data_IF_318150823462
#
_entry.id   IF_318150823462
#
_cell.length_a   1.000
_cell.length_b   1.000
_cell.length_c   1.000
_cell.angle_alpha   90.00
_cell.angle_beta   90.00
_cell.angle_gamma   90.00
#
_symmetry.space_group_name_H-M   'P 1'
#
loop_
_entity.id
_entity.type
_entity.pdbx_description
1 polymer ?
#
# COMPACT_ATOMS: atom_id res chain seq x y z
N UNK A 1 -13.49 -5.33 -6.20
CA UNK A 1 -13.32 -5.82 -4.49
C UNK A 1 -12.11 -5.97 -4.19
N UNK A 2 -11.70 -5.75 -2.90
CA UNK A 2 -10.17 -5.55 -2.66
C UNK A 2 -9.09 -7.14 -2.72
N UNK A 3 -8.31 -7.58 -3.07
CA UNK A 3 -7.47 -9.31 -2.62
C UNK A 3 -6.38 -8.49 -2.35
N UNK A 4 -6.00 -8.72 -1.03
CA UNK A 4 -4.60 -7.73 -0.17
C UNK A 4 -3.51 -9.18 -0.23
N UNK A 5 -2.08 -8.69 -0.71
CA UNK A 5 -1.43 -9.68 -0.18
C UNK A 5 -0.90 -9.53 0.97
N UNK A 6 -1.21 -10.58 1.23
CA UNK A 6 -0.18 -11.18 2.69
C UNK A 6 1.32 -11.25 3.01
N UNK A 7 2.32 -11.28 2.29
CA UNK A 7 3.28 -11.34 1.83
C UNK A 7 4.01 -10.95 1.05
N UNK A 8 5.19 -10.96 0.77
CA UNK A 8 5.96 -9.78 -0.67
C UNK A 8 6.52 -11.20 -1.51
N UNK A 9 6.21 -10.17 -2.73
CA UNK A 9 6.36 -11.66 -3.56
C UNK A 9 7.98 -11.57 -3.63
N UNK A 10 8.80 -12.67 -3.45
CA UNK A 10 10.06 -12.33 -4.76
C UNK A 10 10.25 -12.08 -5.80
N UNK A 11 11.28 -11.69 -6.12
CA UNK A 11 11.87 -11.00 -7.43
C UNK A 11 11.35 -11.67 -8.59
N UNK A 12 11.11 -12.56 -8.60
CA UNK A 12 11.04 -13.58 -9.44
C UNK A 12 9.61 -13.73 -10.19
N UNK A 13 8.53 -14.00 -8.81
CA UNK A 13 6.84 -13.55 -9.13
C UNK A 13 6.52 -12.23 -9.10
N UNK A 14 7.38 -11.22 -8.50
CA UNK A 14 7.04 -10.41 -8.61
C UNK A 14 7.28 -9.78 -11.19
N UNK A 15 8.27 -9.76 -10.81
CA UNK A 15 8.33 -10.21 -12.45
C UNK A 15 7.29 -10.57 -13.23
N UNK A 16 7.06 -11.94 -12.52
CA UNK A 16 5.76 -12.77 -13.27
C UNK A 16 4.54 -11.76 -13.25
N UNK A 17 4.30 -11.59 -11.99
CA UNK A 17 2.85 -10.94 -11.88
C UNK A 17 3.10 -9.39 -12.78
N UNK A 18 3.96 -8.84 -12.93
CA UNK A 18 4.02 -7.62 -13.58
C UNK A 18 3.84 -8.07 -14.98
N UNK A 19 4.57 -8.76 -15.67
CA UNK A 19 4.32 -9.43 -16.44
C UNK A 19 2.62 -9.91 -17.10
N UNK A 20 2.59 -10.33 -16.39
CA UNK A 20 0.83 -11.15 -16.79
C UNK A 20 -0.43 -10.00 -16.23
N UNK A 21 0.30 -8.63 -15.60
CA UNK A 21 -0.12 -7.75 -15.58
C UNK A 21 -0.76 -7.24 -16.77
N UNK A 22 -0.02 -7.19 -18.10
CA UNK A 22 -0.19 -6.76 -19.46
C UNK A 22 -1.70 -6.86 -20.19
N UNK A 23 -2.30 -8.26 -19.80
CA UNK A 23 -3.52 -8.46 -20.40
C UNK A 23 -4.48 -7.56 -19.62
N UNK A 24 -4.25 -6.85 -18.83
CA UNK A 24 -5.44 -5.87 -17.98
C UNK A 24 -4.94 -4.84 -17.75
N UNK A 25 -3.78 -3.92 -17.78
CA UNK A 25 -2.97 -2.97 -17.72
C UNK A 25 -2.47 -2.27 -18.48
N UNK A 26 -2.36 -1.18 -18.69
CA UNK A 26 -1.28 -0.44 -19.97
C UNK A 26 -0.94 0.84 -19.14
N UNK A 27 -0.76 1.25 -17.96
CA UNK A 27 0.02 2.09 -17.19
C UNK A 27 0.24 1.37 -15.92
N UNK A 28 1.31 2.91 -15.45
CA UNK A 28 1.57 2.68 -14.31
C UNK A 28 1.62 3.67 -13.64
N UNK A 29 1.52 4.40 -12.44
CA UNK A 29 2.76 5.18 -11.70
C UNK A 29 3.34 5.13 -10.61
N UNK A 30 4.25 5.84 -10.11
CA UNK A 30 5.16 5.93 -9.30
C UNK A 30 4.49 7.63 -8.79
N UNK A 31 5.03 8.00 -7.34
CA UNK A 31 4.30 8.49 -6.20
C UNK A 31 6.24 9.29 -5.54
N UNK A 32 6.13 10.01 -5.90
CA UNK A 32 7.07 11.24 -5.15
C UNK A 32 6.77 12.04 -4.19
N UNK A 33 7.28 11.54 -2.80
CA UNK A 33 6.87 12.63 -1.89
C UNK A 33 8.09 13.99 -0.98
N UNK A 34 7.83 15.08 -1.91
CA UNK A 34 9.43 15.57 -1.41
C UNK A 34 9.23 16.56 -0.16
N UNK A 35 8.63 16.03 0.94
CA UNK A 35 7.89 16.28 2.11
C UNK A 35 8.59 15.13 3.01
N UNK A 36 9.05 14.26 2.42
CA UNK A 36 9.31 12.95 3.65
C UNK A 36 10.78 11.81 2.85
N UNK A 37 10.76 12.19 1.80
CA UNK A 37 11.87 11.50 1.42
C UNK A 37 13.61 12.12 0.90
N UNK A 38 14.39 11.44 1.90
CA UNK A 38 15.81 12.17 1.54
C UNK A 38 16.04 12.21 0.56
N UNK A 39 17.13 13.07 0.56
CA UNK A 39 18.00 13.80 -0.60
C UNK A 39 19.08 12.61 -0.72
N UNK A 40 19.25 11.79 -0.45
CA UNK A 40 20.13 10.47 -0.44
C UNK A 40 19.35 10.06 -1.81
N UNK A 41 17.95 9.88 -1.46
CA UNK A 41 17.60 8.77 -3.07
C UNK A 41 17.94 9.84 -4.27
N UNK A 42 17.64 10.95 -4.62
CA UNK A 42 17.18 11.40 -5.59
C UNK A 42 17.89 11.10 -6.48
N UNK A 43 19.34 10.76 -6.57
CA UNK A 43 19.84 10.37 -7.77
C UNK A 43 18.99 8.73 -7.99
N UNK A 44 18.88 8.36 -7.44
CA UNK A 44 18.37 7.05 -7.70
C UNK A 44 16.84 7.33 -8.87
N UNK A 45 16.18 8.22 -8.14
CA UNK A 45 15.13 8.51 -8.34
C UNK A 45 15.47 9.12 -10.00
N UNK A 46 16.29 10.15 -10.00
CA UNK A 46 16.55 10.76 -11.01
C UNK A 46 17.00 9.55 -12.71
N UNK A 47 17.98 8.89 -11.83
CA UNK A 47 18.26 7.57 -13.10
C UNK A 47 17.04 6.58 -13.02
N UNK A 48 15.96 6.65 -12.68
CA UNK A 48 14.71 5.62 -12.91
C UNK A 48 14.02 6.66 -13.83
N UNK A 49 13.63 7.79 -13.35
CA UNK A 49 12.66 8.98 -14.73
C UNK A 49 13.73 8.85 -15.93
N UNK A 50 14.95 9.03 -16.15
CA UNK A 50 15.79 8.91 -17.15
C UNK A 50 15.38 7.36 -17.97
N UNK A 51 15.68 6.53 -16.97
CA UNK A 51 15.14 5.06 -17.85
C UNK A 51 13.96 4.86 -18.24
N UNK A 52 12.68 5.65 -17.79
CA UNK A 52 11.38 5.61 -17.72
C UNK A 52 11.23 6.83 -18.82
N UNK A 53 12.00 7.51 -19.12
CA UNK A 53 11.22 9.05 -19.80
C UNK A 53 10.48 8.97 -21.02
N UNK A 54 11.06 7.66 -22.21
CA UNK A 54 10.47 7.43 -23.14
C UNK A 54 9.02 6.96 -23.00
N UNK A 55 9.14 6.39 -21.82
CA UNK A 55 7.34 5.37 -21.63
C UNK A 55 6.97 6.65 -21.10
N UNK A 56 6.95 7.57 -20.42
CA UNK A 56 6.51 8.86 -19.69
C UNK A 56 5.30 9.56 -20.74
N UNK A 57 4.15 9.37 -19.60
CA UNK A 57 2.39 9.55 -20.17
C UNK A 57 2.07 10.83 -19.50
N UNK A 58 2.33 11.33 -18.27
CA UNK A 58 2.27 12.64 -17.81
C UNK A 58 3.25 12.33 -16.53
N UNK A 59 2.84 13.62 -15.89
CA UNK A 59 3.08 14.62 -14.15
C UNK A 59 2.47 15.39 -13.78
N UNK A 60 1.81 15.16 -12.54
CA UNK A 60 0.81 15.98 -12.02
C UNK A 60 1.42 16.00 -10.81
N UNK A 61 1.11 17.10 -10.16
CA UNK A 61 0.96 17.66 -8.25
C UNK A 61 -0.14 16.60 -8.21
N UNK A 62 -0.28 16.11 -6.44
CA UNK A 62 -1.29 15.67 -6.17
C UNK A 62 -1.19 15.73 -4.73
N UNK A 63 -2.47 15.47 -4.21
CA UNK A 63 -2.64 15.09 -2.78
C UNK A 63 -3.38 13.78 -2.15
N UNK A 64 -3.77 13.36 -3.63
CA UNK A 64 -4.85 12.58 -3.27
C UNK A 64 -4.31 10.93 -4.70
N UNK A 65 -4.25 10.06 -3.99
CA UNK A 65 -4.02 9.18 -5.09
C UNK A 65 -4.53 7.19 -4.83
N UNK A 66 -4.80 6.54 -4.94
CA UNK A 66 -5.38 5.11 -4.86
C UNK A 66 -4.66 4.32 -3.50
N UNK A 67 -5.20 4.67 -2.53
CA UNK A 67 -4.81 4.04 -1.05
C UNK A 67 -4.46 5.14 -0.31
N UNK A 68 -3.95 6.65 -0.68
CA UNK A 68 -3.84 7.35 0.27
C UNK A 68 -4.16 8.48 -0.06
N UNK A 69 -4.08 9.89 0.95
CA UNK A 69 -4.63 11.20 0.70
C UNK A 69 -3.09 12.13 1.97
N UNK A 70 -2.89 12.95 1.38
CA UNK A 70 -2.12 13.86 2.51
C UNK A 70 -2.54 15.16 2.14
N UNK A 71 -2.43 15.62 3.43
CA UNK A 71 -2.91 16.85 4.01
C UNK A 71 -1.27 18.19 4.26
N UNK A 72 -2.21 19.66 3.59
CA UNK A 72 -0.88 20.41 3.87
C UNK A 72 0.10 20.52 2.90
N UNK A 73 0.32 19.13 2.11
CA UNK A 73 1.82 18.98 1.55
C UNK A 73 0.90 18.16 -0.10
N UNK A 74 2.01 18.62 -0.97
CA UNK A 74 1.80 17.76 -2.01
C UNK A 74 2.91 16.77 -2.98
N UNK A 75 2.44 15.59 -3.09
CA UNK A 75 3.29 14.86 -3.91
C UNK A 75 3.36 15.19 -5.46
N UNK A 76 4.48 14.67 -6.41
CA UNK A 76 4.83 14.23 -7.45
C UNK A 76 4.20 12.60 -8.06
N UNK A 77 3.35 12.73 -8.60
CA UNK A 77 2.56 11.73 -9.33
C UNK A 77 3.14 11.48 -11.19
N UNK A 78 4.26 10.96 -11.21
CA UNK A 78 4.24 10.59 -12.62
C UNK A 78 3.77 8.81 -13.29
N UNK A 79 3.34 9.27 -14.27
CA UNK A 79 2.55 8.38 -15.18
C UNK A 79 3.28 7.94 -16.26
N UNK A 80 3.27 6.73 -16.42
CA UNK A 80 4.18 5.82 -17.43
C UNK A 80 3.15 4.47 -18.38
N UNK A 81 3.82 4.54 -19.83
CA UNK A 81 3.23 3.38 -20.08
C UNK A 81 3.73 2.05 -20.07
N UNK A 82 2.95 0.96 -19.63
CA UNK A 82 3.24 0.06 -19.36
C UNK A 82 3.51 -1.22 -20.60
N UNK A 83 4.82 -1.41 -20.30
CA UNK A 83 5.49 -2.40 -21.55
C UNK A 83 6.70 -3.00 -20.73
N UNK A 84 6.95 -4.38 -21.66
CA UNK A 84 7.88 -5.17 -21.30
C UNK A 84 9.57 -4.08 -20.78
N UNK A 85 9.80 -3.13 -21.55
CA UNK A 85 10.39 -2.73 -21.36
C UNK A 85 10.92 -1.53 -20.45
N UNK A 86 9.76 -1.19 -20.02
CA UNK A 86 9.47 -0.03 -18.30
C UNK A 86 9.35 -0.85 -17.66
N UNK A 87 8.72 -2.23 -17.26
CA UNK A 87 8.78 -2.85 -16.66
C UNK A 87 10.30 -3.11 -15.97
N UNK A 88 11.21 -3.49 -17.25
CA UNK A 88 13.00 -4.18 -16.53
C UNK A 88 13.31 -2.67 -16.23
N UNK A 89 12.92 -1.32 -16.67
CA UNK A 89 13.73 -0.55 -16.09
C UNK A 89 13.10 -0.49 -14.40
N UNK A 90 12.05 -0.59 -14.26
CA UNK A 90 11.19 -0.46 -12.79
C UNK A 90 11.81 -1.29 -11.68
N UNK A 91 11.83 -2.97 -12.75
CA UNK A 91 12.28 -3.96 -11.91
C UNK A 91 13.82 -3.86 -10.97
N UNK A 92 14.65 -2.51 -11.80
CA UNK A 92 15.93 -3.02 -11.44
C UNK A 92 15.87 -1.67 -9.79
N UNK A 93 15.03 -1.06 -9.33
CA UNK A 93 14.52 -0.34 -8.23
C UNK A 93 13.55 -0.78 -7.48
N UNK A 94 12.50 -1.36 -8.08
CA UNK A 94 11.31 -1.68 -7.38
C UNK A 94 11.99 -3.74 -6.99
N UNK A 95 11.80 -3.56 -5.59
CA UNK A 95 12.61 -4.88 -5.31
C UNK A 95 11.24 -5.85 -4.54
N UNK A 96 10.35 -5.57 -4.03
CA UNK A 96 9.20 -6.10 -3.87
C UNK A 96 8.32 -5.25 -3.71
N UNK A 97 6.57 -5.79 -3.26
CA UNK A 97 5.04 -4.96 -3.34
C UNK A 97 5.48 -4.02 -2.53
N UNK A 98 6.01 -4.16 -1.48
CA UNK A 98 6.07 -3.66 -0.41
C UNK A 98 7.18 -2.33 0.43
N UNK A 99 8.38 -1.99 -0.42
CA UNK A 99 9.42 -1.32 -0.56
C UNK A 99 9.74 -0.72 -1.94
N UNK A 100 9.91 0.56 -1.76
CA UNK A 100 10.68 0.68 -2.74
C UNK A 100 11.52 2.24 -2.29
N UNK A 101 13.19 2.65 -2.46
CA UNK A 101 13.56 3.50 -1.84
C UNK A 101 13.47 4.28 -1.99
N UNK A 102 13.47 5.13 -3.41
CA UNK A 102 12.72 6.21 -4.39
C UNK A 102 11.45 6.85 -4.54
N UNK A 103 10.33 5.98 -4.32
CA UNK A 103 9.51 6.61 -4.43
C UNK A 103 8.82 6.09 -3.39
N UNK A 104 7.37 6.64 -3.21
CA UNK A 104 6.67 6.41 -2.32
C UNK A 104 5.89 5.29 -2.57
N UNK A 105 4.80 4.93 -3.22
CA UNK A 105 4.17 4.47 -3.87
C UNK A 105 4.00 4.29 -5.14
N UNK A 106 3.50 2.68 -5.66
CA UNK A 106 3.23 2.08 -6.68
C UNK A 106 1.89 2.48 -7.08
N UNK A 107 1.34 2.05 -8.51
CA UNK A 107 0.21 1.80 -8.54
C UNK A 107 0.37 1.53 -10.28
N UNK A 108 -0.17 0.35 -10.78
CA UNK A 108 -1.08 -0.32 -12.03
C UNK A 108 -2.09 0.51 -11.98
N UNK A 109 -2.81 0.58 -13.35
CA UNK A 109 -4.01 1.31 -13.74
C UNK A 109 -4.74 -0.15 -15.27
N UNK A 110 -5.45 -0.21 -14.65
CA UNK A 110 -6.53 -1.48 -15.82
C UNK A 110 -6.53 -0.23 -17.27
N UNK A 111 -6.89 -0.98 -17.90
CA UNK A 111 -6.91 -0.41 -19.56
C UNK A 111 -8.19 1.02 -19.53
N UNK A 112 -9.33 0.40 -18.31
CA UNK A 112 -10.42 0.96 -17.81
C UNK A 112 -10.34 2.86 -17.31
N UNK A 113 -8.67 2.66 -16.72
CA UNK A 113 -8.27 4.02 -16.00
C UNK A 113 -8.41 3.83 -14.22
N UNK A 114 -9.23 2.74 -14.42
CA UNK A 114 -9.33 2.32 -12.39
C UNK A 114 -7.94 1.90 -11.98
N UNK A 115 -8.00 1.94 -10.91
CA UNK A 115 -6.77 1.62 -10.04
C UNK A 115 -6.90 -0.37 -10.36
N UNK A 116 -5.98 -1.13 -10.73
CA UNK A 116 -5.59 -2.61 -10.67
C UNK A 116 -5.22 -3.30 -9.58
N UNK A 117 -3.62 -2.78 -9.04
CA UNK A 117 -2.71 -2.81 -8.23
C UNK A 117 -2.26 -1.93 -7.71
N UNK A 118 -2.86 -0.95 -6.37
CA UNK A 118 -1.99 -0.31 -5.08
C UNK A 118 -1.09 -0.58 -4.31
N UNK A 119 -0.08 -0.18 -3.75
CA UNK A 119 0.74 -0.36 -2.90
C UNK A 119 0.48 0.85 -2.22
N UNK A 120 0.80 1.19 -0.94
CA UNK A 120 1.15 1.59 -0.03
C UNK A 120 2.76 1.11 1.22
N UNK A 121 3.45 1.91 0.57
CA UNK A 121 5.11 1.08 0.94
C UNK A 121 5.28 1.73 2.35
N UNK A 122 4.12 2.84 2.85
CA UNK A 122 4.95 3.18 4.62
C UNK A 122 4.04 2.39 5.50
N UNK A 123 3.32 1.86 4.75
CA UNK A 123 1.99 0.67 5.54
C UNK A 123 2.26 -0.60 5.73
N UNK A 124 3.64 -0.77 4.18
CA UNK A 124 3.51 -2.57 3.56
C UNK A 124 2.43 -2.97 3.37
N UNK A 125 1.60 -2.56 2.60
CA UNK A 125 0.44 -2.86 2.15
C UNK A 125 0.21 -3.15 1.06
N UNK A 126 -0.44 -3.68 0.11
CA UNK A 126 -0.61 -4.22 -1.17
C UNK A 126 -2.19 -4.84 -1.60
N UNK A 127 -2.62 -4.33 -2.45
CA UNK A 127 -3.72 -4.98 -2.83
C UNK A 127 -3.91 -4.86 -4.77
N UNK A 128 -4.94 -5.98 -5.22
CA UNK A 128 -5.48 -5.71 -6.54
C UNK A 128 -6.92 -5.57 -5.82
N UNK A 129 -7.18 -4.59 -6.61
CA UNK A 129 -8.75 -3.94 -6.85
C UNK A 129 -9.38 -4.39 -8.41
N UNK A 130 -10.00 -5.62 -8.38
CA UNK A 130 -10.26 -6.61 -9.22
C UNK A 130 -11.39 -7.35 -9.21
N UNK A 131 -12.54 -7.60 -9.64
CA UNK A 131 -13.40 -8.55 -9.97
C UNK A 131 -13.24 -10.43 -9.32
N UNK A 132 -13.79 -10.91 -8.75
CA UNK A 132 -13.53 -12.48 -8.58
C UNK A 132 -12.95 -13.28 -9.78
N UNK A 133 -13.66 -13.17 -11.17
CA UNK A 133 -13.19 -13.45 -12.36
C UNK A 133 -12.03 -13.49 -12.80
N UNK A 134 -11.51 -11.74 -12.64
CA UNK A 134 -10.35 -11.30 -12.59
C UNK A 134 -9.61 -12.21 -11.59
N UNK A 135 -9.17 -12.28 -10.61
CA UNK A 135 -8.36 -12.36 -9.82
C UNK A 135 -8.33 -14.14 -9.77
N UNK A 136 -9.13 -15.00 -9.92
CA UNK A 136 -9.17 -16.44 -10.80
C UNK A 136 -8.47 -16.25 -12.03
N UNK A 137 -8.42 -15.54 -12.79
CA UNK A 137 -7.68 -15.96 -13.92
C UNK A 137 -6.16 -15.52 -13.65
N UNK A 138 -6.04 -14.44 -12.84
CA UNK A 138 -4.67 -14.55 -12.24
C UNK A 138 -4.18 -15.43 -11.70
N UNK A 139 -4.93 -16.24 -10.85
CA UNK A 139 -4.17 -17.16 -9.64
C UNK A 139 -4.18 -18.67 -10.68
N UNK A 140 -5.16 -18.92 -11.97
CA UNK A 140 -4.98 -19.65 -12.35
C UNK A 140 -3.61 -19.56 -13.60
N UNK A 141 -2.98 -18.22 -13.84
CA UNK A 141 -1.80 -18.34 -14.80
C UNK A 141 -0.32 -18.08 -13.34
N UNK A 142 -0.53 -17.82 -12.45
CA UNK A 142 0.01 -17.62 -10.90
C UNK A 142 -0.38 -18.49 -10.10
N UNK A 143 -0.84 -19.69 -9.65
CA UNK A 143 -0.98 -20.68 -8.78
C UNK A 143 -0.61 -20.21 -7.64
N UNK A 144 0.57 -19.98 -6.98
CA UNK A 144 1.17 -19.32 -5.76
C UNK A 144 0.13 -18.40 -5.30
N UNK A 145 0.05 -17.44 -6.28
CA UNK A 145 -0.66 -16.00 -5.64
C UNK A 145 -2.30 -16.54 -4.73
N UNK A 146 -2.86 -17.93 -4.92
CA UNK A 146 -3.82 -18.46 -3.76
C UNK A 146 -3.77 -18.44 -2.89
N UNK A 147 -2.52 -18.67 -2.27
CA UNK A 147 -1.72 -18.76 -0.93
C UNK A 147 -1.14 -17.28 -0.13
N UNK A 148 -1.10 -16.65 -1.05
CA UNK A 148 -0.82 -15.28 -0.95
C UNK A 148 -1.47 -13.79 -1.10
N UNK A 149 -3.13 -14.23 -1.73
CA UNK A 149 -3.83 -13.46 -1.63
C UNK A 149 -5.23 -13.21 -0.81
N UNK A 150 -5.15 -12.38 -0.14
CA UNK A 150 -7.19 -12.77 0.62
C UNK A 150 -8.13 -11.43 0.33
N UNK A 151 -8.92 -12.20 -0.09
CA UNK A 151 -9.87 -11.23 -0.10
C UNK A 151 -10.71 -10.64 1.07
N UNK A 152 -11.21 -9.20 0.97
CA UNK A 152 -11.33 -8.24 1.69
C UNK A 152 -12.42 -8.45 2.99
N UNK A 153 -13.54 -8.80 2.26
CA UNK A 153 -14.66 -9.48 3.00
C UNK A 153 -13.58 -11.00 4.00
N UNK A 154 -12.50 -11.44 4.10
CA UNK A 154 -12.23 -12.35 4.53
C UNK A 154 -11.44 -12.06 5.85
N UNK A 155 -10.83 -10.68 5.35
CA UNK A 155 -9.65 -10.44 6.46
C UNK A 155 -10.89 -9.66 7.55
N UNK A 156 -10.28 -10.45 8.92
CA UNK A 156 -11.02 -10.03 10.35
C UNK A 156 -10.08 -8.53 10.42
N UNK A 157 -11.71 -7.44 10.14
CA UNK A 157 -10.96 -6.09 10.61
C UNK A 157 -10.87 -6.29 11.93
N UNK A 158 -10.21 -5.40 12.81
CA UNK A 158 -9.27 -5.66 13.91
C UNK A 158 -9.69 -3.90 14.13
N UNK A 159 -9.55 -3.72 15.53
CA UNK A 159 -9.59 -2.26 16.23
C UNK A 159 -8.10 -2.16 17.15
N UNK A 160 -7.10 -1.71 17.21
CA UNK A 160 -6.50 -1.34 17.89
C UNK A 160 -6.77 0.04 18.31
N UNK A 161 -6.80 -0.04 20.02
CA UNK A 161 -6.41 1.30 20.98
C UNK A 161 -5.18 1.72 21.20
N UNK A 162 -4.31 2.57 20.90
CA UNK A 162 -3.35 3.19 21.12
C UNK A 162 -3.57 4.79 21.92
N UNK A 163 -2.23 4.70 22.39
CA UNK A 163 -2.22 6.29 23.35
C UNK A 163 -1.16 7.03 22.32
N UNK A 164 -2.02 8.57 22.13
CA UNK A 164 -0.82 9.76 21.73
C UNK A 164 0.33 9.69 22.38
N UNK A 165 1.28 9.68 21.94
CA UNK A 165 2.40 10.19 23.01
C UNK A 165 3.19 11.17 22.39
N UNK A 166 3.20 12.45 23.49
CA UNK A 166 3.25 13.71 23.12
C UNK A 166 4.83 14.19 22.68
N UNK A 167 5.33 13.12 22.21
CA UNK A 167 6.96 12.97 21.93
C UNK A 167 7.07 13.67 20.06
N UNK A 168 7.55 14.99 20.52
CA UNK A 168 7.08 15.77 19.20
C UNK A 168 8.62 15.68 18.17
N UNK A 169 9.42 14.44 19.13
CA UNK A 169 10.56 14.32 18.14
C UNK A 169 11.11 13.20 16.99
N UNK A 170 9.64 12.67 17.08
CA UNK A 170 9.53 11.63 16.46
C UNK A 170 8.63 11.85 14.82
N UNK A 171 9.18 11.80 13.82
CA UNK A 171 7.73 11.93 12.37
C UNK A 171 6.78 11.06 12.22
N UNK A 172 7.12 10.24 13.07
CA UNK A 172 5.64 9.14 13.27
C UNK A 172 5.51 9.35 14.97
N UNK A 173 4.18 9.58 15.07
CA UNK A 173 3.53 9.82 16.69
C UNK A 173 3.87 8.25 16.87
N UNK A 174 4.57 7.71 18.25
CA UNK A 174 5.00 6.64 18.83
C UNK A 174 3.74 6.05 19.65
N UNK A 175 2.54 5.79 18.68
CA UNK A 175 1.48 4.90 18.84
C UNK A 175 1.58 3.45 19.51
N UNK A 176 1.56 3.96 20.58
CA UNK A 176 1.89 2.63 21.49
C UNK A 176 0.24 1.63 21.65
N UNK A 177 0.07 0.73 20.86
CA UNK A 177 -1.03 -0.01 20.69
C UNK A 177 -1.14 -0.52 22.88
N UNK A 178 -2.38 -0.43 23.04
CA UNK A 178 -2.41 -1.25 24.13
C UNK A 178 -3.34 -2.41 24.24
N UNK A 179 -3.99 -2.28 23.43
CA UNK A 179 -5.07 -3.57 23.39
C UNK A 179 -5.66 -3.67 22.09
N UNK A 180 -6.18 -4.80 21.48
CA UNK A 180 -6.61 -4.64 20.47
C UNK A 180 -8.09 -5.86 20.47
N UNK A 181 -8.85 -5.59 19.81
CA UNK A 181 -10.42 -5.52 19.51
C UNK A 181 -10.92 -5.67 18.35
N UNK A 182 -11.87 -6.96 18.43
CA UNK A 182 -12.56 -7.75 16.95
C UNK A 182 -13.76 -6.82 16.53
N UNK A 183 -14.16 -5.38 17.14
CA UNK A 183 -15.01 -4.40 16.95
C UNK A 183 -14.70 -3.29 17.11
N UNK A 184 -15.21 -2.09 16.56
CA UNK A 184 -14.98 -0.47 16.47
C UNK A 184 -15.56 -0.22 18.21
N UNK A 185 -16.85 -0.99 18.38
CA UNK A 185 -18.41 -0.70 19.69
C UNK A 185 -16.86 -1.23 20.84
N UNK A 186 -16.30 -2.25 21.04
CA UNK A 186 -15.52 -2.92 21.62
C UNK A 186 -14.44 -1.96 21.98
N UNK A 187 -13.82 -1.21 21.38
CA UNK A 187 -12.87 -0.74 21.11
C UNK A 187 -12.93 0.60 22.05
N UNK A 188 -14.10 1.23 21.47
CA UNK A 188 -15.03 2.75 22.11
C UNK A 188 -15.50 2.14 23.93
N UNK A 189 -16.32 1.21 23.86
CA UNK A 189 -16.18 0.92 25.26
C UNK A 189 -14.92 0.95 26.13
N UNK A 190 -13.71 0.10 25.89
CA UNK A 190 -12.48 0.27 26.52
C UNK A 190 -12.31 1.38 26.68
N UNK A 191 -12.24 2.42 25.79
CA UNK A 191 -11.90 3.81 26.25
C UNK A 191 -12.52 4.42 27.18
N UNK A 192 -14.16 4.13 27.13
CA UNK A 192 -14.68 5.17 27.93
C UNK A 192 -14.74 4.59 29.08
N UNK A 193 -14.18 3.18 29.84
CA UNK A 193 -13.97 2.43 30.92
C UNK A 193 -12.59 3.25 31.42
N UNK A 194 -11.41 3.19 30.48
CA UNK A 194 -10.74 4.28 30.92
C UNK A 194 -10.20 5.49 31.18
N UNK A 195 -11.59 6.38 30.84
CA UNK A 195 -11.92 7.56 30.71
C UNK A 195 -12.31 7.42 32.16
N UNK A 196 -13.83 6.81 32.68
CA UNK A 196 -14.10 6.46 33.78
C UNK A 196 -13.22 6.38 34.89
N UNK A 197 -11.78 5.84 34.40
CA UNK A 197 -10.63 5.59 35.87
C UNK A 197 -9.48 6.56 35.60
N UNK A 198 -10.13 7.95 35.23
CA UNK A 198 -8.99 9.22 35.14
C UNK A 198 -8.24 9.38 34.27
N UNK A 199 -8.39 8.50 32.80
CA UNK A 199 -7.68 8.82 31.97
C UNK A 199 -8.23 9.92 30.89
N UNK A 200 -7.79 10.79 29.66
CA UNK A 200 -8.59 11.44 29.16
C UNK A 200 -9.20 11.28 27.78
N UNK A 201 -10.55 10.76 26.74
CA UNK A 201 -10.47 10.41 25.88
C UNK A 201 -9.86 10.76 25.01
N UNK A 202 -9.40 11.77 24.67
CA UNK A 202 -8.30 12.47 23.89
C UNK A 202 -7.13 12.00 23.72
N UNK A 203 -6.47 11.35 24.86
CA UNK A 203 -5.40 10.36 24.56
C UNK A 203 -5.54 9.00 24.11
N UNK A 204 -6.32 9.09 23.47
CA UNK A 204 -6.60 7.46 22.65
C UNK A 204 -6.98 8.06 21.41
N UNK A 205 -6.66 6.75 20.55
CA UNK A 205 -7.34 7.02 19.34
C UNK A 205 -7.24 5.30 18.94
N UNK A 206 -8.69 5.19 18.28
CA UNK A 206 -8.97 3.79 17.18
C UNK A 206 -8.32 3.92 16.40
N UNK A 207 -7.55 2.43 15.99
CA UNK A 207 -6.72 2.33 14.45
C UNK A 207 -7.88 1.22 14.22
N UNK A 208 -7.78 1.03 12.77
CA UNK A 208 -8.87 0.11 12.31
C UNK A 208 -7.53 -0.75 11.56
N UNK A 209 -7.36 -1.90 11.71
CA UNK A 209 -6.36 -2.83 10.97
C UNK A 209 -6.89 -3.82 10.44
N UNK A 210 -6.12 -4.42 9.79
CA UNK A 210 -6.82 -6.09 9.07
C UNK A 210 -6.11 -6.96 9.78
N UNK A 211 -6.18 -7.96 10.62
CA UNK A 211 -5.12 -9.23 10.87
C UNK A 211 -5.09 -10.07 10.27
N UNK A 212 -4.17 -10.51 9.39
CA UNK A 212 -3.21 -11.13 8.72
C UNK A 212 -3.36 -12.45 9.23
N UNK A 213 -3.65 -13.15 10.77
CA UNK A 213 -3.69 -14.14 11.41
C UNK A 213 -5.26 -14.56 10.93
N UNK A 214 -5.20 -15.04 10.07
CA UNK A 214 -6.54 -15.95 9.65
C UNK A 214 -5.87 -17.23 10.18
N UNK A 215 -6.41 -17.64 11.45
CA UNK A 215 -6.33 -18.74 11.91
C UNK A 215 -6.48 -19.66 10.66
N UNK A 216 -5.84 -20.71 10.24
CA UNK A 216 -5.62 -21.55 9.49
C UNK A 216 -6.49 -22.44 10.33
N UNK A 217 -7.73 -22.65 10.57
CA UNK A 217 -8.48 -23.64 11.38
C UNK A 217 -7.94 -25.10 10.71
N UNK A 218 -7.56 -25.70 11.17
CA UNK A 218 -6.91 -27.61 11.34
C UNK A 218 -8.52 -28.23 11.20
#
# INVERSE_FOLDING_TARGET
>A
MKYYFTEQLNSELLELFLIESFEYCDKFSLIWRDDILDDHYVSEKDELLEQLSTFMVGQAKVQEWPGTKIFNSEATMYTFRLTQQSIFALLKFLKTLFQCHCFEDFVLYHKSGLPFLTTIFHEEIAFLDVDETTVKQIIKQIPILQELLIAQDKCKQRYAVSVKCDDSTVYLPPVKIIKIFDSEIQAEMFIERMSSSGYSEEDFVILPFFDDSCDVDN
#
